data_IF_264375500760
#
_entry.id   IF_264375500760
#
_cell.length_a   1.000
_cell.length_b   1.000
_cell.length_c   1.000
_cell.angle_alpha   90.00
_cell.angle_beta   90.00
_cell.angle_gamma   90.00
#
_symmetry.space_group_name_H-M   'P 1'
#
loop_
_entity.id
_entity.type
_entity.pdbx_description
1 polymer ?
#
# COMPACT_ATOMS: atom_id res chain seq x y z
N UNK A 1 -10.64 4.40 -27.95
CA UNK A 1 -9.60 5.36 -28.36
C UNK A 1 -8.04 5.07 -28.49
N UNK A 2 -7.02 5.08 -29.51
CA UNK A 2 -5.84 5.00 -29.99
C UNK A 2 -5.21 6.08 -30.09
N UNK A 3 -4.13 5.88 -28.63
CA UNK A 3 -3.41 7.68 -28.84
C UNK A 3 -2.03 7.12 -29.37
N UNK A 4 -1.59 8.30 -30.16
CA UNK A 4 -0.63 8.07 -30.78
C UNK A 4 0.72 7.61 -29.99
N UNK A 5 1.36 6.10 -30.16
CA UNK A 5 2.59 5.49 -29.60
C UNK A 5 3.65 6.77 -28.73
N UNK A 6 3.61 7.86 -29.09
CA UNK A 6 4.48 8.82 -29.37
C UNK A 6 4.42 9.74 -27.86
N UNK A 7 2.89 10.19 -28.01
CA UNK A 7 2.55 10.97 -26.77
C UNK A 7 2.13 9.76 -25.62
N UNK A 8 2.27 8.86 -25.48
CA UNK A 8 2.48 8.13 -23.88
C UNK A 8 4.02 8.22 -23.59
N UNK A 9 4.71 8.19 -24.61
CA UNK A 9 6.67 8.00 -24.07
C UNK A 9 6.56 9.76 -23.46
N UNK A 10 6.08 10.68 -24.22
CA UNK A 10 6.21 11.92 -23.90
C UNK A 10 5.52 12.55 -22.17
N UNK A 11 4.20 11.50 -22.11
CA UNK A 11 3.86 11.99 -20.50
C UNK A 11 4.59 10.90 -20.17
N UNK A 12 4.85 9.21 -19.79
CA UNK A 12 6.00 9.16 -19.15
C UNK A 12 7.11 10.07 -18.78
N UNK A 13 8.16 10.80 -20.11
CA UNK A 13 9.12 11.25 -19.87
C UNK A 13 8.83 12.71 -18.96
N UNK A 14 7.32 13.05 -19.61
CA UNK A 14 7.85 14.81 -18.46
C UNK A 14 7.10 13.95 -16.96
N UNK A 15 6.50 12.94 -16.57
CA UNK A 15 6.49 12.47 -15.20
C UNK A 15 7.94 12.27 -14.59
N UNK A 16 8.76 11.31 -15.74
CA UNK A 16 10.16 10.91 -15.16
C UNK A 16 10.68 12.48 -14.74
N UNK A 17 10.48 13.24 -15.63
CA UNK A 17 11.45 14.78 -14.95
C UNK A 17 10.92 15.13 -13.94
N UNK A 18 9.76 15.26 -14.06
CA UNK A 18 8.82 15.57 -12.29
C UNK A 18 9.61 15.70 -11.65
N UNK A 19 9.33 13.91 -11.25
CA UNK A 19 10.68 13.21 -10.62
C UNK A 19 11.81 13.55 -10.26
N UNK A 20 12.07 13.82 -10.87
CA UNK A 20 14.09 14.49 -10.72
C UNK A 20 13.88 15.82 -10.72
N UNK A 21 13.29 16.53 -10.65
CA UNK A 21 12.67 17.83 -10.17
C UNK A 21 12.88 17.77 -9.24
N UNK A 22 11.79 16.89 -8.61
CA UNK A 22 11.48 16.61 -6.57
C UNK A 22 12.63 15.97 -6.01
N UNK A 23 13.54 15.22 -7.01
CA UNK A 23 15.00 14.79 -6.42
C UNK A 23 15.62 16.01 -6.33
N UNK A 24 16.12 16.87 -6.93
CA UNK A 24 16.69 18.25 -6.92
C UNK A 24 16.28 19.08 -5.59
N UNK A 25 14.95 19.11 -5.95
CA UNK A 25 14.48 20.26 -4.87
C UNK A 25 14.35 19.62 -3.04
N UNK A 26 14.70 18.04 -3.06
CA UNK A 26 14.56 17.36 -1.83
C UNK A 26 13.14 17.10 -1.43
N UNK A 27 12.15 17.41 -2.03
CA UNK A 27 10.85 16.82 -2.00
C UNK A 27 10.59 15.99 -0.92
N UNK A 28 9.83 16.27 -0.04
CA UNK A 28 8.76 15.78 1.06
C UNK A 28 7.66 15.82 1.22
N UNK A 29 6.54 15.68 -0.02
CA UNK A 29 4.86 15.75 0.50
C UNK A 29 4.26 14.90 1.34
N UNK A 30 5.03 13.97 1.73
CA UNK A 30 4.52 12.68 2.44
C UNK A 30 5.03 13.66 3.96
N UNK A 31 5.89 14.72 3.73
CA UNK A 31 5.64 14.81 5.64
C UNK A 31 6.80 13.80 6.54
N UNK A 32 7.12 12.61 5.82
CA UNK A 32 7.87 11.68 7.11
C UNK A 32 9.32 11.39 6.04
N UNK A 33 9.28 10.77 5.08
CA UNK A 33 10.15 10.30 4.30
C UNK A 33 11.25 10.84 4.76
N UNK A 34 12.20 12.19 4.47
CA UNK A 34 12.77 12.59 4.94
C UNK A 34 13.73 12.89 6.49
N UNK A 35 12.59 12.84 7.60
CA UNK A 35 12.85 12.37 8.69
C UNK A 35 13.50 11.23 8.81
N UNK A 36 12.53 10.33 8.61
CA UNK A 36 12.57 8.58 8.61
C UNK A 36 14.07 8.28 8.09
N UNK A 37 14.21 9.22 6.70
CA UNK A 37 15.52 8.45 6.04
C UNK A 37 17.03 9.08 7.11
N UNK A 38 16.33 10.29 7.57
CA UNK A 38 17.90 10.24 8.58
C UNK A 38 18.06 9.55 9.89
N UNK A 39 16.72 8.82 10.21
CA UNK A 39 16.74 8.12 11.06
C UNK A 39 17.72 6.98 10.67
N UNK A 40 17.10 6.28 9.51
CA UNK A 40 17.51 5.21 8.79
C UNK A 40 18.93 5.05 8.73
N UNK A 41 19.50 6.48 8.68
CA UNK A 41 20.93 6.71 8.68
C UNK A 41 21.67 5.97 9.49
N UNK A 42 21.05 6.49 10.76
CA UNK A 42 21.64 6.47 11.85
C UNK A 42 21.60 4.55 12.18
N UNK A 43 20.57 4.05 12.04
CA UNK A 43 20.71 2.53 12.11
C UNK A 43 21.61 2.04 10.67
N UNK A 44 21.72 2.17 9.60
CA UNK A 44 22.97 1.70 9.01
C UNK A 44 24.22 2.19 9.47
N UNK A 45 24.49 3.29 9.86
CA UNK A 45 26.19 3.58 11.27
C UNK A 45 26.41 2.47 11.97
N UNK A 46 25.27 2.06 12.84
CA UNK A 46 25.34 1.22 14.10
C UNK A 46 25.33 -0.41 13.08
N UNK A 47 25.31 -0.74 12.30
CA UNK A 47 25.64 -1.97 11.02
C UNK A 47 27.12 -1.70 10.80
N UNK A 48 27.57 -0.74 10.22
CA UNK A 48 29.08 0.04 10.07
C UNK A 48 29.64 -0.29 10.96
N UNK A 49 29.29 -0.18 12.26
CA UNK A 49 30.51 0.06 13.42
C UNK A 49 30.40 -1.45 13.78
N UNK A 50 29.34 -2.46 14.10
CA UNK A 50 29.74 -3.87 14.13
C UNK A 50 28.17 -4.59 13.66
N UNK A 51 28.93 -5.30 12.29
CA UNK A 51 27.37 -5.48 11.81
C UNK A 51 26.78 -6.76 12.39
N UNK A 52 27.67 -7.60 13.18
CA UNK A 52 26.99 -8.77 14.02
C UNK A 52 26.70 -8.87 15.26
N UNK A 53 26.94 -7.74 16.32
CA UNK A 53 26.60 -7.52 17.18
C UNK A 53 25.25 -6.57 17.37
N UNK A 54 25.04 -5.77 15.91
CA UNK A 54 23.43 -4.69 15.65
C UNK A 54 22.44 -6.23 15.04
N UNK A 55 23.08 -6.83 14.35
CA UNK A 55 22.09 -8.12 13.74
C UNK A 55 21.51 -8.25 14.89
N UNK A 56 22.61 -9.01 15.91
CA UNK A 56 21.70 -10.00 17.01
C UNK A 56 20.93 -8.88 18.20
N UNK A 57 21.10 -8.04 18.20
CA UNK A 57 20.48 -6.95 19.18
C UNK A 57 19.72 -5.71 18.55
N UNK A 58 19.20 -6.12 17.17
CA UNK A 58 18.56 -5.35 16.56
C UNK A 58 17.05 -5.18 17.47
N UNK A 59 16.40 -5.88 17.90
CA UNK A 59 15.52 -5.98 18.57
C UNK A 59 15.21 -4.75 19.87
N UNK A 60 16.51 -4.21 20.29
CA UNK A 60 16.69 -2.89 21.38
C UNK A 60 16.18 -1.99 20.58
N UNK A 61 16.57 -1.21 19.26
CA UNK A 61 16.17 -0.79 18.71
C UNK A 61 14.70 -0.12 18.36
N UNK A 62 14.34 1.74 18.90
CA UNK A 62 12.93 1.31 18.47
C UNK A 62 12.32 1.74 16.85
N UNK A 63 12.55 0.60 15.91
CA UNK A 63 12.64 0.69 14.81
C UNK A 63 11.41 -0.49 14.50
N UNK A 64 10.35 -0.08 13.62
CA UNK A 64 9.41 -1.05 12.90
C UNK A 64 10.24 -1.52 11.96
N UNK A 65 11.07 -1.43 11.41
CA UNK A 65 11.35 -1.62 10.08
C UNK A 65 12.52 -2.93 10.17
N UNK A 66 11.96 -3.98 9.11
CA UNK A 66 13.16 -5.06 9.07
C UNK A 66 14.78 -4.99 8.98
N UNK A 67 15.84 -5.50 9.85
CA UNK A 67 17.24 -5.28 9.58
C UNK A 67 17.64 -5.52 7.96
N UNK A 68 16.82 -6.55 7.24
CA UNK A 68 17.04 -6.23 5.54
C UNK A 68 17.34 -5.35 4.75
N UNK A 69 16.44 -4.32 5.32
CA UNK A 69 16.01 -2.78 4.78
C UNK A 69 17.48 -2.05 5.03
N UNK A 70 17.59 -2.33 6.18
CA UNK A 70 18.99 -1.69 6.86
C UNK A 70 20.38 -2.41 6.15
N UNK A 71 20.61 -3.39 6.04
CA UNK A 71 21.65 -3.81 5.13
C UNK A 71 21.45 -3.99 3.37
N UNK A 72 20.16 -3.50 2.68
CA UNK A 72 20.21 -3.40 1.71
C UNK A 72 20.97 -1.45 1.45
N UNK A 73 20.16 -0.80 2.65
CA UNK A 73 20.65 0.47 2.51
C UNK A 73 22.05 1.19 2.60
N UNK A 74 22.67 -0.34 3.37
CA UNK A 74 24.27 0.00 3.85
C UNK A 74 24.98 -0.73 2.55
N UNK A 75 24.38 -1.56 1.50
CA UNK A 75 24.98 -1.96 0.13
C UNK A 75 24.75 -0.99 -1.02
N UNK A 76 23.97 0.21 -1.03
CA UNK A 76 23.30 1.23 -1.24
C UNK A 76 24.78 2.15 -1.52
N UNK A 77 25.11 2.31 -0.15
CA UNK A 77 25.62 3.39 0.20
C UNK A 77 27.02 2.71 -0.05
N UNK A 78 27.37 1.71 0.26
CA UNK A 78 28.82 0.79 -0.15
C UNK A 78 29.03 0.81 -1.67
N UNK A 79 28.03 0.97 -2.36
CA UNK A 79 28.10 0.80 -3.99
C UNK A 79 28.41 2.10 -4.37
N UNK A 80 27.59 3.19 -4.06
CA UNK A 80 27.53 4.26 -4.37
C UNK A 80 28.78 5.47 -4.59
N UNK A 81 29.44 4.91 -3.15
CA UNK A 81 30.19 5.93 -2.43
C UNK A 81 29.89 7.57 -2.44
N UNK A 82 28.53 7.80 -2.20
CA UNK A 82 27.78 9.04 -2.32
C UNK A 82 26.25 9.08 -2.40
N UNK A 83 25.79 9.87 -1.16
CA UNK A 83 24.55 9.68 -0.60
C UNK A 83 23.35 9.72 -1.44
N UNK A 84 24.00 10.93 -2.86
CA UNK A 84 22.93 11.20 -3.84
C UNK A 84 23.02 10.60 -4.91
N UNK A 85 23.68 9.59 -4.99
CA UNK A 85 23.80 8.24 -5.87
C UNK A 85 23.14 7.10 -5.16
N UNK A 86 23.35 6.75 -4.27
CA UNK A 86 22.37 6.05 -3.78
C UNK A 86 20.71 6.58 -3.39
N UNK A 87 20.21 7.13 -3.37
CA UNK A 87 19.02 8.25 -3.76
C UNK A 87 18.99 8.40 -4.84
N UNK A 88 19.52 8.15 -6.04
CA UNK A 88 19.31 8.72 -7.13
C UNK A 88 19.07 6.83 -7.68
N UNK A 89 19.39 5.90 -7.44
CA UNK A 89 19.51 4.17 -8.00
C UNK A 89 18.15 4.21 -7.05
N UNK A 90 17.97 4.06 -5.65
CA UNK A 90 16.86 4.25 -5.08
C UNK A 90 15.46 4.75 -5.85
N UNK A 91 15.51 6.05 -6.48
CA UNK A 91 14.77 6.53 -7.45
C UNK A 91 14.32 5.81 -8.54
N UNK A 92 15.39 5.37 -9.52
CA UNK A 92 15.50 4.46 -10.64
C UNK A 92 14.75 3.13 -10.44
N UNK A 93 15.28 2.46 -9.25
CA UNK A 93 14.50 1.01 -8.63
C UNK A 93 13.00 1.40 -8.43
N UNK A 94 12.60 2.42 -7.64
CA UNK A 94 11.29 2.57 -7.99
C UNK A 94 10.76 2.71 -9.24
N UNK A 95 11.07 3.52 -10.18
CA UNK A 95 10.51 3.21 -11.35
C UNK A 95 9.91 1.70 -12.27
N UNK A 96 10.74 0.98 -12.03
CA UNK A 96 9.85 -0.82 -12.05
C UNK A 96 8.65 -0.35 -10.99
N UNK A 97 8.18 0.00 -10.59
CA UNK A 97 6.86 -0.37 -9.71
C UNK A 97 6.08 0.16 -10.68
N UNK A 98 5.33 1.80 -11.43
CA UNK A 98 4.88 1.86 -12.59
C UNK A 98 4.63 0.54 -13.61
N UNK A 99 5.98 0.44 -14.18
CA UNK A 99 6.19 -0.46 -14.96
C UNK A 99 5.93 -1.68 -14.95
N UNK A 100 5.89 -2.41 -13.65
CA UNK A 100 5.29 -3.66 -13.37
C UNK A 100 3.54 -3.53 -13.28
N UNK A 101 3.36 -2.35 -12.79
CA UNK A 101 1.63 -2.23 -12.67
C UNK A 101 1.41 -1.90 -14.23
N UNK A 102 1.66 -1.43 -14.93
CA UNK A 102 1.63 -1.58 -16.23
C UNK A 102 1.87 -3.15 -16.88
N UNK A 103 2.46 -3.56 -16.54
CA UNK A 103 2.37 -5.04 -16.89
C UNK A 103 1.30 -6.27 -16.89
N UNK A 104 1.27 -5.94 -15.04
CA UNK A 104 -0.12 -6.75 -14.67
C UNK A 104 -1.44 -6.07 -15.11
N UNK A 105 -1.65 -4.86 -15.84
CA UNK A 105 -2.72 -4.31 -16.51
C UNK A 105 -2.66 -5.01 -17.60
N UNK A 106 -1.60 -4.75 -18.48
CA UNK A 106 -1.70 -5.20 -19.90
C UNK A 106 -2.27 -6.58 -19.59
N UNK A 107 -1.78 -7.69 -18.50
CA UNK A 107 -1.65 -9.13 -18.52
C UNK A 107 -3.77 -9.16 -18.30
N UNK A 108 -3.84 -8.53 -17.43
CA UNK A 108 -5.65 -8.68 -16.91
C UNK A 108 -6.23 -8.29 -18.30
N UNK A 109 -5.89 -7.14 -18.40
CA UNK A 109 -6.96 -6.27 -19.66
C UNK A 109 -6.23 -7.06 -21.12
N UNK A 110 -5.76 -7.47 -21.45
CA UNK A 110 -4.94 -7.14 -23.10
C UNK A 110 -5.42 -6.44 -23.58
N UNK A 111 -4.89 -5.54 -23.52
CA UNK A 111 -5.00 -3.89 -24.12
C UNK A 111 -3.75 -3.58 -25.02
N UNK A 112 -3.60 -3.57 -26.25
CA UNK A 112 -2.56 -2.37 -27.13
C UNK A 112 -1.90 -1.31 -26.35
N UNK A 113 -0.43 -1.14 -26.11
CA UNK A 113 0.14 -0.25 -26.32
C UNK A 113 -0.51 1.41 -26.07
N UNK A 114 -0.97 1.39 -27.32
CA UNK A 114 -1.74 3.37 -28.03
C UNK A 114 -3.26 2.86 -26.73
N UNK A 115 -3.49 2.34 -26.40
CA UNK A 115 -5.10 1.99 -25.72
C UNK A 115 -4.97 3.17 -24.65
N UNK A 116 -5.35 3.88 -23.79
CA UNK A 116 -5.54 4.96 -23.25
C UNK A 116 -5.42 4.49 -21.72
N UNK A 117 -5.72 2.85 -21.23
CA UNK A 117 -5.57 1.81 -20.31
C UNK A 117 -3.88 1.72 -20.42
N UNK A 118 -2.96 2.07 -21.03
CA UNK A 118 -1.66 2.02 -20.94
C UNK A 118 -1.06 3.65 -20.11
N UNK A 119 -1.95 4.81 -19.78
CA UNK A 119 -1.74 5.56 -19.28
C UNK A 119 -1.91 5.58 -17.41
N UNK A 120 -2.83 4.22 -17.46
CA UNK A 120 -3.26 4.39 -15.79
C UNK A 120 -2.03 4.41 -14.90
N UNK A 121 -0.89 3.74 -15.10
CA UNK A 121 0.36 3.61 -14.42
C UNK A 121 1.06 4.92 -13.97
N UNK A 122 0.50 5.97 -14.93
CA UNK A 122 0.88 7.69 -14.39
C UNK A 122 0.56 7.88 -13.15
N UNK A 123 -0.84 7.34 -13.13
CA UNK A 123 -0.97 7.91 -11.12
C UNK A 123 -0.50 7.60 -10.04
N UNK A 124 1.13 6.50 -10.05
CA UNK A 124 1.46 5.86 -9.47
C UNK A 124 3.12 7.17 -9.37
N UNK A 125 3.45 8.18 -10.38
CA UNK A 125 3.53 9.13 -10.08
C UNK A 125 3.02 10.45 -9.50
N UNK A 126 1.83 10.52 -9.37
CA UNK A 126 1.05 11.27 -9.04
C UNK A 126 0.77 11.07 -7.32
N UNK A 127 1.17 10.30 -6.75
CA UNK A 127 1.43 9.83 -5.54
C UNK A 127 2.21 10.05 -4.53
N UNK A 128 2.11 11.39 -3.48
CA UNK A 128 2.82 11.85 -3.10
C UNK A 128 4.23 10.90 -2.10
N UNK A 129 3.21 9.70 -1.58
CA UNK A 129 4.23 8.81 -1.06
C UNK A 129 5.14 7.92 -1.71
N UNK A 130 4.85 7.40 -3.06
CA UNK A 130 5.70 7.17 -3.96
C UNK A 130 6.59 7.71 -4.23
N UNK A 131 6.51 9.12 -4.32
CA UNK A 131 7.48 10.32 -4.88
C UNK A 131 8.29 10.22 -3.42
N UNK A 132 8.19 10.36 -2.58
CA UNK A 132 8.84 10.62 -1.24
C UNK A 132 9.58 9.80 -0.96
N UNK A 133 9.03 8.10 -1.18
CA UNK A 133 9.70 7.48 -0.77
C UNK A 133 10.72 7.09 -2.11
N UNK A 134 10.42 7.36 -3.39
CA UNK A 134 11.28 7.09 -4.73
C UNK A 134 12.75 7.99 -4.18
N UNK A 135 12.46 9.44 -3.88
CA UNK A 135 13.19 10.28 -3.38
C UNK A 135 14.63 10.39 -2.50
N UNK A 136 14.09 9.44 -0.69
CA UNK A 136 14.27 9.11 0.16
C UNK A 136 14.32 8.08 0.46
N UNK A 137 15.19 7.27 0.74
CA UNK A 137 15.67 5.86 0.45
C UNK A 137 14.65 5.23 1.79
N UNK A 138 13.43 4.80 1.50
CA UNK A 138 12.63 3.95 2.64
C UNK A 138 12.41 2.26 2.62
N UNK A 139 11.47 1.43 3.19
CA UNK A 139 11.54 0.40 2.79
C UNK A 139 10.32 0.64 1.93
N UNK A 140 9.26 1.20 1.84
CA UNK A 140 8.10 1.56 1.18
C UNK A 140 8.17 1.05 -0.21
N UNK A 141 8.47 1.81 -0.80
CA UNK A 141 9.15 1.31 -2.77
C UNK A 141 9.72 0.42 -2.78
N UNK A 142 10.76 -0.39 -2.19
CA UNK A 142 11.42 -1.58 -2.39
C UNK A 142 10.90 -2.71 -1.94
N UNK A 143 10.18 -2.67 -0.81
CA UNK A 143 9.08 -4.02 -0.59
C UNK A 143 8.07 -4.09 -1.14
N UNK A 144 7.27 -2.36 -1.77
CA UNK A 144 5.86 -2.17 -2.77
C UNK A 144 6.32 -3.07 -4.36
N UNK A 145 7.76 -2.94 -5.27
CA UNK A 145 8.16 -3.25 -5.28
C UNK A 145 8.31 -4.99 -6.14
N UNK A 146 8.56 -5.37 -5.13
CA UNK A 146 8.75 -6.73 -4.95
C UNK A 146 7.23 -7.47 -4.89
N UNK A 147 6.55 -7.03 -4.10
CA UNK A 147 4.89 -6.53 -3.66
C UNK A 147 4.10 -7.08 -5.40
N UNK A 148 4.10 -6.00 -6.13
CA UNK A 148 3.45 -5.60 -7.53
C UNK A 148 4.27 -6.68 -8.45
N UNK A 149 5.77 -7.13 -8.37
CA UNK A 149 6.45 -8.16 -8.67
C UNK A 149 5.35 -9.48 -8.88
N UNK A 150 5.17 -9.62 -7.36
CA UNK A 150 4.33 -11.13 -6.76
C UNK A 150 3.18 -11.35 -7.26
N UNK A 151 2.10 -10.06 -7.15
CA UNK A 151 0.87 -9.74 -7.95
C UNK A 151 0.78 -10.12 -9.50
N UNK A 152 1.95 -9.49 -10.52
CA UNK A 152 2.14 -9.95 -11.71
C UNK A 152 2.44 -11.49 -12.13
N UNK A 153 3.12 -12.16 -11.02
CA UNK A 153 3.26 -13.77 -11.60
C UNK A 153 2.22 -14.39 -11.03
N UNK A 154 1.01 -13.54 -9.87
CA UNK A 154 0.03 -14.25 -9.35
C UNK A 154 -0.56 -14.12 -10.37
N UNK A 155 -1.08 -12.82 -11.52
CA UNK A 155 -1.91 -12.79 -12.57
C UNK A 155 -1.72 -13.80 -13.43
N UNK A 156 -0.02 -13.83 -13.93
CA UNK A 156 0.33 -14.64 -15.10
C UNK A 156 -0.35 -15.94 -14.87
N UNK A 157 -0.19 -16.47 -13.35
CA UNK A 157 -0.79 -18.15 -13.31
C UNK A 157 -2.18 -17.45 -13.66
N UNK A 158 -3.08 -17.10 -13.01
CA UNK A 158 -4.68 -16.53 -13.08
C UNK A 158 -5.04 -16.91 -14.43
N UNK A 159 -4.17 -16.04 -15.13
CA UNK A 159 -4.51 -15.77 -16.38
C UNK A 159 -3.85 -17.06 -17.77
N UNK A 160 -2.57 -17.55 -17.37
CA UNK A 160 -2.04 -18.58 -17.99
C UNK A 160 -3.15 -19.78 -17.99
N UNK A 161 -3.33 -20.55 -19.26
CA UNK A 161 -3.74 -22.04 -19.57
C UNK A 161 -3.17 -22.99 -19.06
N UNK A 162 -2.02 -23.21 -19.21
CA UNK A 162 -1.33 -24.18 -18.28
C UNK A 162 -1.15 -24.20 -16.89
N UNK A 163 -1.70 -23.16 -16.41
CA UNK A 163 -1.79 -22.85 -14.70
C UNK A 163 -0.30 -23.32 -14.15
N UNK A 164 0.84 -22.87 -14.92
CA UNK A 164 2.33 -23.08 -14.10
C UNK A 164 2.97 -22.99 -12.95
N UNK A 165 3.30 -23.59 -12.80
CA UNK A 165 4.47 -23.97 -11.10
C UNK A 165 5.29 -23.08 -10.71
N UNK A 166 5.59 -22.50 -11.89
CA UNK A 166 7.20 -21.48 -12.09
C UNK A 166 6.45 -20.12 -11.12
N UNK A 167 4.85 -19.86 -12.26
CA UNK A 167 4.76 -18.65 -11.75
C UNK A 167 3.80 -18.84 -10.30
N UNK A 168 3.23 -20.10 -9.58
CA UNK A 168 3.14 -20.06 -8.37
C UNK A 168 4.56 -19.42 -7.19
N UNK A 169 5.30 -20.39 -7.47
CA UNK A 169 7.30 -20.30 -6.65
C UNK A 169 7.42 -18.81 -6.81
N UNK A 170 7.57 -18.15 -8.00
CA UNK A 170 7.87 -16.79 -8.13
C UNK A 170 6.26 -15.74 -7.07
N UNK A 171 5.48 -15.92 -7.27
CA UNK A 171 4.52 -15.02 -6.93
C UNK A 171 4.92 -15.33 -5.00
N UNK A 172 5.23 -16.24 -4.77
CA UNK A 172 5.50 -16.83 -3.37
C UNK A 172 6.84 -15.48 -2.86
N UNK A 173 8.36 -16.38 -4.09
CA UNK A 173 9.58 -15.92 -3.74
C UNK A 173 9.25 -14.43 -3.83
N UNK A 174 8.70 -13.65 -4.51
CA UNK A 174 8.64 -12.02 -4.87
C UNK A 174 7.87 -11.46 -3.21
N UNK A 175 6.59 -12.42 -2.79
CA UNK A 175 6.08 -11.96 -1.79
C UNK A 175 6.63 -12.53 -0.80
N UNK A 176 7.79 -13.12 -0.29
CA UNK A 176 9.00 -13.48 0.49
C UNK A 176 9.79 -12.20 0.66
N UNK A 177 10.22 -12.11 -0.34
CA UNK A 177 11.02 -10.31 -0.39
C UNK A 177 10.52 -9.47 -0.24
N UNK A 178 9.31 -9.00 -0.39
CA UNK A 178 8.60 -7.73 0.31
C UNK A 178 8.12 -7.87 1.45
N UNK A 179 7.91 -9.02 2.09
CA UNK A 179 8.06 -9.45 3.52
C UNK A 179 9.22 -8.82 4.03
N UNK A 180 10.32 -9.66 3.72
CA UNK A 180 11.91 -9.33 4.35
C UNK A 180 12.11 -7.93 4.13
N UNK A 181 11.69 -7.02 3.74
CA UNK A 181 11.63 -5.49 3.66
C UNK A 181 10.44 -4.60 4.69
N UNK A 182 9.39 -5.26 4.53
CA UNK A 182 8.30 -4.69 5.10
C UNK A 182 7.30 -6.14 5.68
N UNK A 183 7.94 -5.99 6.96
CA UNK A 183 6.89 -7.62 7.51
C UNK A 183 5.59 -7.76 7.04
N UNK A 184 4.57 -6.50 7.40
CA UNK A 184 3.30 -6.42 6.88
C UNK A 184 2.87 -7.13 5.67
N UNK A 185 3.66 -7.50 4.87
CA UNK A 185 2.65 -7.57 3.51
C UNK A 185 2.87 -9.16 3.57
N UNK A 186 3.28 -10.23 4.55
CA UNK A 186 3.17 -11.51 4.68
C UNK A 186 1.63 -11.96 4.65
N UNK A 187 0.59 -10.40 5.16
CA UNK A 187 -0.49 -11.03 5.27
C UNK A 187 -1.03 -11.44 4.38
N UNK A 188 -0.56 -10.73 2.86
CA UNK A 188 -0.86 -11.13 1.02
C UNK A 188 -1.01 -12.82 0.86
N UNK A 189 -0.23 -13.63 1.58
CA UNK A 189 0.52 -15.25 1.89
C UNK A 189 -1.33 -15.36 2.31
N UNK A 190 -2.09 -14.75 2.78
CA UNK A 190 -3.37 -15.37 3.51
C UNK A 190 -4.76 -15.10 2.02
N UNK A 191 -4.62 -14.35 1.50
CA UNK A 191 -5.47 -13.97 0.04
C UNK A 191 -4.64 -14.97 -0.93
N UNK A 192 -3.93 -14.63 -1.47
CA UNK A 192 -3.08 -15.40 -2.56
C UNK A 192 -3.10 -17.06 -1.86
N UNK A 193 -3.27 -17.83 -0.78
CA UNK A 193 -3.19 -19.06 -0.57
C UNK A 193 -5.18 -19.40 -0.75
N UNK A 194 -6.03 -18.55 -0.66
CA UNK A 194 -6.95 -18.68 -0.85
C UNK A 194 -7.11 -18.47 -2.25
N UNK A 195 -6.89 -17.79 -2.95
CA UNK A 195 -7.18 -17.86 -4.49
C UNK A 195 -6.52 -19.00 -5.27
N UNK A 196 -5.57 -19.44 -5.25
CA UNK A 196 -4.87 -20.89 -5.18
C UNK A 196 -5.86 -22.26 -4.53
N UNK A 197 -6.39 -22.17 -3.87
CA UNK A 197 -7.65 -22.99 -2.68
C UNK A 197 -8.72 -23.19 -3.39
N UNK A 198 -9.15 -22.01 -3.97
CA UNK A 198 -10.52 -21.72 -4.45
C UNK A 198 -10.58 -22.44 -5.60
N UNK A 199 -9.47 -21.91 -6.50
CA UNK A 199 -8.86 -22.80 -7.99
C UNK A 199 -8.27 -24.16 -7.79
N UNK A 200 -7.60 -24.84 -6.87
CA UNK A 200 -7.30 -26.20 -6.99
C UNK A 200 -7.36 -27.07 -6.03
N UNK A 201 -8.24 -26.36 -5.22
CA UNK A 201 -8.89 -27.60 -4.47
C UNK A 201 -7.62 -27.89 -3.53
N UNK A 202 -7.82 -29.09 -2.77
CA UNK A 202 -6.62 -29.82 -2.51
C UNK A 202 -5.78 -30.70 -3.03
N UNK A 203 -5.15 -30.29 -3.87
CA UNK A 203 -4.22 -30.48 -5.01
C UNK A 203 -2.57 -30.69 -4.56
N UNK A 204 -1.68 -31.21 -5.11
CA UNK A 204 -0.34 -31.09 -5.12
C UNK A 204 0.37 -29.85 -5.30
N UNK A 205 -0.51 -28.80 -6.30
CA UNK A 205 -0.04 -27.36 -6.07
C UNK A 205 -0.28 -26.73 -5.28
N UNK A 206 -1.76 -26.87 -4.38
CA UNK A 206 -1.68 -26.32 -3.19
C UNK A 206 -0.77 -26.11 -2.11
N UNK A 207 -0.32 -27.86 -1.54
CA UNK A 207 0.44 -28.30 -1.00
C UNK A 207 2.21 -27.49 -1.56
N UNK A 208 2.39 -27.75 -2.69
CA UNK A 208 3.51 -27.23 -2.94
C UNK A 208 3.94 -25.93 -2.85
N UNK A 209 2.74 -24.83 -2.74
CA UNK A 209 2.53 -23.11 -2.29
C UNK A 209 2.51 -23.02 -1.24
N UNK A 210 1.99 -23.67 -0.12
CA UNK A 210 2.17 -23.92 1.90
C UNK A 210 3.64 -24.62 1.76
N UNK A 211 4.34 -25.24 1.31
CA UNK A 211 6.02 -26.11 1.39
C UNK A 211 6.75 -24.68 0.83
N UNK A 212 6.28 -23.82 -0.15
CA UNK A 212 7.43 -22.93 -0.43
C UNK A 212 7.35 -21.92 0.28
N UNK A 213 6.08 -21.23 1.19
CA UNK A 213 5.75 -20.60 2.00
C UNK A 213 6.69 -20.42 3.38
N UNK A 214 6.49 -21.59 3.65
CA UNK A 214 6.91 -22.03 4.91
C UNK A 214 8.53 -22.47 4.79
N UNK A 215 9.11 -22.80 3.79
CA UNK A 215 10.08 -22.61 3.53
C UNK A 215 11.15 -21.57 3.36
N UNK A 216 10.54 -20.58 2.38
CA UNK A 216 10.47 -18.89 2.88
C UNK A 216 10.37 -17.89 3.67
N UNK A 217 9.66 -18.66 4.86
CA UNK A 217 9.62 -18.00 6.05
C UNK A 217 10.55 -18.26 7.05
N UNK A 218 11.12 -19.56 7.04
CA UNK A 218 12.38 -20.04 7.94
C UNK A 218 13.01 -18.68 8.63
N UNK A 219 14.33 -18.35 7.41
CA UNK A 219 14.81 -17.56 8.15
C UNK A 219 14.30 -16.26 8.62
N UNK A 220 13.35 -15.56 8.46
CA UNK A 220 12.09 -14.86 9.34
C UNK A 220 11.89 -15.11 11.00
N UNK A 221 11.79 -16.55 10.51
CA UNK A 221 11.42 -16.95 12.03
C UNK A 221 12.63 -17.43 12.86
N UNK A 222 13.46 -17.88 12.02
CA UNK A 222 15.04 -18.17 12.71
C UNK A 222 15.74 -17.26 13.79
N UNK A 223 15.14 -16.18 12.37
CA UNK A 223 16.03 -14.76 12.94
C UNK A 223 14.91 -13.84 14.42
N UNK A 224 13.73 -14.15 14.21
CA UNK A 224 12.41 -13.28 15.22
C UNK A 224 12.19 -14.11 16.48
N UNK A 225 12.93 -15.68 16.58
CA UNK A 225 12.29 -16.49 17.55
C UNK A 225 13.42 -17.14 18.02
N UNK A 226 15.06 -17.00 17.46
CA UNK A 226 16.06 -17.93 17.85
C UNK A 226 16.92 -16.73 17.84
N UNK A 227 17.56 -15.47 16.99
CA UNK A 227 18.52 -15.05 17.55
C UNK A 227 18.05 -13.23 17.96
N UNK A 228 17.11 -13.06 17.68
CA UNK A 228 16.68 -11.71 18.14
C UNK A 228 14.87 -11.82 18.92
N UNK A 229 14.40 -12.44 20.44
CA UNK A 229 13.27 -12.58 20.30
C UNK A 229 12.43 -11.36 20.68
N UNK A 230 13.48 -10.17 21.07
CA UNK A 230 13.09 -9.07 21.28
C UNK A 230 12.43 -8.11 20.37
N UNK A 231 12.97 -8.18 19.33
CA UNK A 231 11.86 -7.83 17.86
C UNK A 231 11.17 -8.60 17.92
N UNK A 232 10.83 -9.92 18.02
CA UNK A 232 9.23 -9.75 18.13
C UNK A 232 8.54 -9.37 18.81
N UNK A 233 8.83 -9.52 20.21
CA UNK A 233 7.99 -8.55 21.60
C UNK A 233 7.40 -7.79 21.31
N UNK A 234 8.30 -7.18 21.17
CA UNK A 234 8.04 -5.23 20.87
C UNK A 234 6.60 -4.87 19.68
N UNK A 235 6.70 -5.97 19.13
CA UNK A 235 5.63 -6.10 17.86
C UNK A 235 4.18 -6.53 18.04
N UNK A 236 3.95 -7.64 19.25
CA UNK A 236 3.17 -8.53 20.01
C UNK A 236 2.97 -7.55 21.35
N UNK A 237 3.32 -7.30 22.45
CA UNK A 237 2.94 -6.83 23.34
C UNK A 237 2.20 -5.45 23.35
N UNK A 238 1.21 -5.63 22.45
CA UNK A 238 0.30 -4.13 22.39
C UNK A 238 -1.09 -5.43 23.20
N UNK A 239 -1.07 -4.43 23.84
CA UNK A 239 -2.81 -4.94 24.87
C UNK A 239 -4.08 -5.00 23.12
N UNK A 240 -4.87 -6.08 23.14
CA UNK A 240 -5.77 -6.47 22.40
C UNK A 240 -6.98 -5.53 22.99
N UNK A 241 -6.97 -4.11 22.56
CA UNK A 241 -8.21 -3.28 23.08
C UNK A 241 -9.09 -3.42 21.75
N UNK A 242 -10.68 -3.55 22.09
CA UNK A 242 -11.75 -3.31 20.87
C UNK A 242 -11.74 -1.57 20.92
N UNK A 243 -11.07 -0.88 21.09
CA UNK A 243 -11.09 0.40 20.92
C UNK A 243 -10.01 0.49 19.55
N UNK A 244 -8.78 -0.21 19.81
CA UNK A 244 -7.90 -0.23 18.68
C UNK A 244 -8.33 -0.91 17.16
N UNK A 245 -9.16 -2.01 17.36
CA UNK A 245 -9.83 -3.01 16.38
C UNK A 245 -10.54 -1.61 15.53
N UNK A 246 -11.93 -0.85 16.21
CA UNK A 246 -12.30 0.09 16.38
C UNK A 246 -11.96 1.07 15.00
N UNK A 247 -10.88 1.66 16.13
CA UNK A 247 -9.87 2.66 14.69
C UNK A 247 -9.39 2.49 13.71
N UNK A 248 -8.51 1.04 14.05
CA UNK A 248 -8.35 0.42 12.75
C UNK A 248 -9.32 0.06 11.29
N UNK A 249 -10.56 0.12 11.91
CA UNK A 249 -11.16 -0.66 10.88
C UNK A 249 -12.20 0.57 10.25
N UNK A 250 -12.24 1.64 11.40
CA UNK A 250 -12.85 2.86 10.72
C UNK A 250 -11.69 3.82 9.87
N UNK A 251 -10.68 3.77 10.10
CA UNK A 251 -9.85 4.81 9.42
C UNK A 251 -9.50 3.90 8.03
N UNK A 252 -9.15 2.69 7.84
CA UNK A 252 -8.96 1.62 7.28
C UNK A 252 -9.65 1.92 5.83
N UNK A 253 -11.45 1.82 6.69
CA UNK A 253 -12.79 2.00 5.71
C UNK A 253 -12.54 3.38 4.65
N UNK A 254 -12.19 4.36 5.43
CA UNK A 254 -12.26 5.90 5.09
C UNK A 254 -10.94 6.18 3.71
N UNK A 255 -10.25 5.72 4.16
CA UNK A 255 -9.12 5.70 3.28
C UNK A 255 -9.35 4.72 1.93
N UNK A 256 -10.00 3.47 2.43
CA UNK A 256 -10.05 3.04 1.03
C UNK A 256 -11.57 3.65 0.38
N UNK A 257 -12.32 4.23 0.92
CA UNK A 257 -13.55 5.04 0.26
C UNK A 257 -12.66 6.03 -0.74
N UNK A 258 -11.93 7.12 -0.18
CA UNK A 258 -11.13 8.20 -0.69
C UNK A 258 -10.78 7.79 -1.97
N UNK A 259 -9.89 6.32 -1.85
CA UNK A 259 -8.92 5.90 -3.53
C UNK A 259 -10.65 5.80 -4.57
N UNK A 260 -11.56 4.78 -3.64
CA UNK A 260 -12.39 4.41 -4.29
C UNK A 260 -13.32 5.62 -5.41
N UNK A 261 -13.15 6.64 -4.77
CA UNK A 261 -13.97 8.08 -4.93
C UNK A 261 -13.77 8.03 -6.71
N UNK A 262 -13.19 7.94 -7.15
CA UNK A 262 -13.16 8.17 -9.31
C UNK A 262 -13.76 7.17 -9.18
N UNK A 263 -13.75 6.25 -8.91
CA UNK A 263 -14.72 4.64 -8.98
C UNK A 263 -16.34 4.77 -9.32
N UNK A 264 -16.43 5.11 -7.86
CA UNK A 264 -17.97 5.45 -7.48
C UNK A 264 -18.12 6.41 -8.22
N UNK A 265 -18.00 7.67 -8.65
CA UNK A 265 -18.40 8.61 -9.32
C UNK A 265 -18.58 8.59 -10.83
N UNK A 266 -17.93 7.59 -11.14
CA UNK A 266 -17.76 6.94 -12.85
C UNK A 266 -18.45 6.09 -13.38
N UNK A 267 -19.27 5.54 -12.08
CA UNK A 267 -20.11 4.30 -12.05
C UNK A 267 -21.48 4.22 -11.32
N UNK A 268 -21.77 5.10 -10.46
CA UNK A 268 -22.92 5.00 -9.54
C UNK A 268 -24.18 4.39 -10.50
N UNK A 269 -24.78 3.51 -10.15
CA UNK A 269 -25.82 2.76 -10.43
C UNK A 269 -26.64 2.73 -9.92
N UNK A 270 -28.43 2.36 -10.32
CA UNK A 270 -29.35 2.09 -9.18
C UNK A 270 -28.88 0.86 -8.65
N UNK A 271 -28.39 -0.36 -8.87
CA UNK A 271 -27.90 -1.67 -8.02
C UNK A 271 -27.06 -1.22 -6.65
N UNK A 272 -26.34 0.07 -7.21
CA UNK A 272 -25.55 -0.03 -6.08
C UNK A 272 -26.57 0.87 -4.85
N UNK A 273 -27.24 1.42 -5.61
CA UNK A 273 -28.53 1.98 -4.70
C UNK A 273 -28.62 0.97 -3.96
N UNK A 274 -29.72 -0.09 -4.33
CA UNK A 274 -30.40 -1.04 -4.07
C UNK A 274 -29.46 -1.88 -3.04
N UNK A 275 -28.09 -2.54 -3.37
CA UNK A 275 -27.67 -2.91 -2.25
C UNK A 275 -26.94 -2.25 -1.17
N UNK A 276 -27.01 -0.86 -0.96
CA UNK A 276 -26.52 -0.16 -0.01
C UNK A 276 -28.07 -0.58 1.26
N UNK A 277 -29.31 -0.24 0.70
CA UNK A 277 -30.40 -0.48 1.43
C UNK A 277 -30.37 -2.12 1.93
N UNK A 278 -30.11 -2.91 1.86
CA UNK A 278 -30.12 -3.86 2.24
C UNK A 278 -30.38 -4.43 3.33
N UNK A 279 -31.04 -5.05 3.99
CA UNK A 279 -31.73 -5.40 5.93
C UNK A 279 -30.24 -5.38 6.60
N UNK A 280 -29.44 -6.61 5.36
CA UNK A 280 -28.61 -6.95 6.12
C UNK A 280 -27.07 -5.58 6.21
N UNK A 281 -27.11 -4.95 5.26
CA UNK A 281 -26.07 -4.05 5.24
C UNK A 281 -26.46 -2.68 6.24
N UNK A 282 -28.26 -3.00 6.33
CA UNK A 282 -28.71 -1.66 7.99
C UNK A 282 -28.45 -2.19 9.30
N UNK A 283 -28.30 -3.90 9.29
CA UNK A 283 -27.92 -4.32 11.09
C UNK A 283 -26.62 -3.96 10.87
N UNK A 284 -26.03 -4.19 10.29
CA UNK A 284 -24.52 -4.41 10.23
C UNK A 284 -24.32 -2.32 10.48
N UNK A 285 -24.45 -1.93 9.42
CA UNK A 285 -24.14 -0.42 9.63
C UNK A 285 -24.76 0.34 11.68
N UNK A 286 -25.85 -0.28 12.12
CA UNK A 286 -26.62 -0.25 13.58
C UNK A 286 -25.16 -0.77 14.04
N UNK A 287 -25.08 -1.78 14.15
CA UNK A 287 -23.85 -2.20 14.74
C UNK A 287 -22.08 -1.76 14.57
N UNK A 288 -21.87 -1.26 13.22
CA UNK A 288 -20.82 -0.31 13.15
C UNK A 288 -20.69 1.27 13.73
N UNK A 289 -21.68 1.65 13.86
CA UNK A 289 -22.50 3.11 14.16
C UNK A 289 -22.42 2.73 16.02
N UNK A 290 -22.81 1.67 16.45
CA UNK A 290 -22.76 1.47 18.11
C UNK A 290 -21.12 1.65 18.03
N UNK A 291 -20.41 1.03 17.66
CA UNK A 291 -18.66 0.53 17.97
C UNK A 291 -18.18 1.59 17.80
N UNK A 292 -18.39 2.33 16.91
CA UNK A 292 -17.98 4.41 16.34
C UNK A 292 -18.16 5.00 17.59
N UNK A 293 -19.41 5.12 18.12
CA UNK A 293 -19.88 5.92 19.21
C UNK A 293 -19.14 5.94 20.47
N UNK A 294 -19.16 4.29 20.88
CA UNK A 294 -18.68 4.17 21.94
C UNK A 294 -17.04 3.42 22.27
N UNK A 295 -16.58 3.25 21.24
CA UNK A 295 -15.57 2.21 21.09
C UNK A 295 -13.84 3.29 20.34
N UNK A 296 -14.09 4.29 19.53
CA UNK A 296 -13.36 4.84 18.52
C UNK A 296 -12.96 5.92 19.84
N UNK A 297 -11.68 6.19 19.83
CA UNK A 297 -10.48 6.87 20.66
C UNK A 297 -9.53 7.55 20.20
N UNK A 298 -9.48 7.25 18.68
CA UNK A 298 -8.13 7.56 17.87
C UNK A 298 -8.03 9.11 18.44
N UNK A 299 -6.57 9.31 19.35
CA UNK A 299 -6.36 10.60 19.26
C UNK A 299 -4.67 10.79 18.77
N UNK A 300 -4.58 10.46 18.17
CA UNK A 300 -3.11 10.49 17.34
C UNK A 300 -2.89 11.65 16.64
N UNK A 301 -1.96 12.41 16.28
CA UNK A 301 -1.85 13.69 15.61
C UNK A 301 -1.12 13.45 14.18
N UNK A 302 -0.66 12.03 14.02
CA UNK A 302 -0.30 11.45 12.78
C UNK A 302 -1.40 10.57 12.48
N UNK A 303 -0.85 10.24 10.86
CA UNK A 303 -1.85 9.24 10.40
C UNK A 303 -3.35 10.00 10.63
N UNK A 304 -4.72 8.65 10.87
CA UNK A 304 -5.96 8.81 10.51
C UNK A 304 -6.64 8.81 9.22
N UNK A 305 -6.19 9.16 8.21
CA UNK A 305 -6.02 9.15 6.55
C UNK A 305 -6.91 10.90 6.82
N UNK A 306 -7.19 10.69 5.35
CA UNK A 306 -7.93 12.53 4.89
C UNK A 306 -8.81 12.39 5.59
N UNK A 307 -9.55 12.01 5.71
CA UNK A 307 -11.59 12.26 6.16
C UNK A 307 -11.21 12.24 7.89
N UNK A 308 -10.64 11.89 8.81
CA UNK A 308 -10.45 12.39 9.81
C UNK A 308 -9.18 13.46 10.28
N UNK A 309 -8.49 14.01 9.38
CA UNK A 309 -7.55 15.20 9.66
C UNK A 309 -8.71 16.17 9.10
N UNK A 310 -9.34 16.01 8.52
CA UNK A 310 -10.49 17.00 7.57
C UNK A 310 -11.58 16.97 8.60
N UNK A 311 -12.04 16.17 9.25
CA UNK A 311 -13.09 16.16 10.66
C UNK A 311 -12.09 17.16 11.55
N UNK A 312 -11.07 16.92 12.23
CA UNK A 312 -10.40 17.67 13.29
C UNK A 312 -10.19 19.26 12.58
N UNK A 313 -9.53 19.34 11.45
CA UNK A 313 -9.59 20.72 11.21
C UNK A 313 -10.98 21.42 10.98
N UNK A 314 -12.38 21.15 10.56
CA UNK A 314 -13.37 21.78 10.44
C UNK A 314 -13.84 21.89 11.59
N UNK A 315 -13.92 21.01 12.44
CA UNK A 315 -15.12 20.89 13.75
C UNK A 315 -14.21 20.37 14.80
N UNK A 316 -12.82 20.48 14.88
CA UNK A 316 -12.30 19.84 16.25
C UNK A 316 -12.84 18.78 16.92
N UNK A 317 -13.48 17.86 16.29
CA UNK A 317 -13.75 16.61 16.57
C UNK A 317 -13.87 15.54 15.81
N UNK A 318 -14.65 14.11 16.06
CA UNK A 318 -14.95 13.34 15.26
C UNK A 318 -15.99 13.25 14.34
N UNK A 319 -16.82 14.06 14.61
CA UNK A 319 -18.49 13.73 14.31
C UNK A 319 -18.55 13.41 12.81
N UNK A 320 -18.00 14.14 11.92
CA UNK A 320 -17.75 14.44 10.54
C UNK A 320 -17.16 13.00 9.92
N UNK A 321 -16.03 12.89 10.66
CA UNK A 321 -15.53 11.23 10.36
C UNK A 321 -16.05 9.63 10.82
N UNK A 322 -16.97 10.11 12.02
CA UNK A 322 -18.28 8.83 11.83
C UNK A 322 -19.19 8.79 10.77
N UNK A 323 -19.46 10.17 10.23
CA UNK A 323 -20.34 10.12 9.08
C UNK A 323 -19.86 9.41 7.95
N UNK A 324 -18.45 9.97 7.43
CA UNK A 324 -17.10 9.41 6.24
C UNK A 324 -17.21 7.91 6.32
N UNK A 325 -16.76 7.70 7.96
CA UNK A 325 -16.74 6.22 8.24
C UNK A 325 -17.78 4.97 7.92
N UNK A 326 -18.97 5.67 8.34
CA UNK A 326 -19.99 5.04 8.08
C UNK A 326 -20.63 5.12 6.53
N UNK A 327 -20.56 6.15 5.49
CA UNK A 327 -20.71 5.82 4.83
C UNK A 327 -19.38 4.42 3.77
N UNK A 328 -18.40 4.98 3.99
CA UNK A 328 -17.53 4.15 3.65
C UNK A 328 -17.53 3.09 4.01
N UNK A 329 -18.32 1.98 5.16
CA UNK A 329 -18.51 0.85 5.17
C UNK A 329 -19.84 0.78 4.55
N UNK A 330 -20.76 1.19 4.42
CA UNK A 330 -21.85 0.69 3.75
C UNK A 330 -21.52 0.60 2.19
N UNK A 331 -20.71 1.65 1.79
CA UNK A 331 -20.06 1.67 0.39
C UNK A 331 -19.60 0.41 0.27
N UNK A 332 -18.57 -0.34 0.56
CA UNK A 332 -17.64 -1.15 0.98
C UNK A 332 -18.53 -2.41 0.72
N UNK A 333 -19.41 -3.07 1.80
CA UNK A 333 -20.16 -3.82 1.98
C UNK A 333 -21.06 -3.81 1.01
N UNK A 334 -21.65 -2.97 0.34
CA UNK A 334 -22.13 -2.73 -1.02
C UNK A 334 -21.38 -3.33 -2.10
N UNK A 335 -20.45 -3.22 -2.27
CA UNK A 335 -20.01 -3.08 -3.60
C UNK A 335 -19.40 -4.65 -3.42
N UNK A 336 -18.99 -5.57 -2.18
CA UNK A 336 -19.15 -6.90 -1.78
C UNK A 336 -20.21 -7.31 -2.51
N UNK A 337 -21.02 -7.20 -1.95
CA UNK A 337 -22.57 -7.84 -2.42
C UNK A 337 -23.01 -7.99 -3.92
N UNK A 338 -22.34 -6.78 -4.82
CA UNK A 338 -22.88 -6.41 -5.86
C UNK A 338 -22.19 -7.85 -6.93
N UNK A 339 -21.09 -8.60 -6.38
CA UNK A 339 -20.93 -9.81 -6.70
C UNK A 339 -21.85 -10.86 -7.18
N UNK A 340 -22.06 -11.80 -7.80
CA UNK A 340 -23.05 -12.67 -7.40
C UNK A 340 -22.32 -13.74 -7.26
N UNK A 341 -20.95 -13.81 -8.14
CA UNK A 341 -20.45 -15.14 -7.83
C UNK A 341 -19.20 -15.17 -6.38
N UNK A 342 -19.90 -16.57 -5.41
CA UNK A 342 -19.84 -16.45 -4.67
C UNK A 342 -17.95 -16.45 -3.86
N UNK A 343 -17.37 -17.02 -4.81
CA UNK A 343 -15.60 -16.89 -4.97
C UNK A 343 -14.90 -16.05 -5.24
N UNK A 344 -15.63 -14.94 -5.84
CA UNK A 344 -15.50 -13.07 -5.71
C UNK A 344 -15.62 -12.46 -4.68
N UNK A 345 -17.05 -12.79 -3.87
CA UNK A 345 -17.11 -12.35 -2.98
C UNK A 345 -16.31 -12.62 -1.69
N UNK A 346 -15.74 -14.15 -1.57
CA UNK A 346 -15.47 -14.49 -0.48
C UNK A 346 -13.67 -13.67 -0.60
N UNK A 347 -13.27 -14.01 -1.95
CA UNK A 347 -12.07 -13.19 -2.47
C UNK A 347 -11.83 -11.89 -2.01
N UNK A 348 -12.79 -10.67 -2.14
CA UNK A 348 -13.46 -9.44 -2.12
C UNK A 348 -13.28 -9.15 -0.63
N UNK A 349 -13.84 -10.03 0.63
CA UNK A 349 -13.89 -9.97 1.74
C UNK A 349 -12.62 -10.33 2.28
N UNK A 350 -11.86 -11.40 1.87
CA UNK A 350 -10.11 -11.56 2.37
C UNK A 350 -9.20 -10.46 2.39
N UNK A 351 -9.74 -10.11 0.95
CA UNK A 351 -8.70 -8.62 0.34
C UNK A 351 -8.87 -7.49 1.17
N UNK A 352 -10.26 -6.90 1.74
CA UNK A 352 -10.68 -5.82 2.44
C UNK A 352 -9.93 -6.82 4.33
N UNK A 353 -9.93 -7.49 4.64
CA UNK A 353 -9.37 -8.09 5.67
C UNK A 353 -7.81 -7.94 5.69
N UNK A 354 -7.46 -8.00 4.75
CA UNK A 354 -5.94 -8.14 4.13
C UNK A 354 -5.49 -6.57 4.58
N UNK A 355 -6.17 -5.76 4.23
CA UNK A 355 -6.32 -4.01 4.02
C UNK A 355 -6.05 -3.65 5.22
N UNK A 356 -7.32 -3.99 6.19
CA UNK A 356 -7.48 -3.78 7.15
C UNK A 356 -6.28 -4.57 8.85
N UNK A 357 -5.42 -5.15 8.63
CA UNK A 357 -4.32 -5.86 8.87
C UNK A 357 -3.30 -5.37 8.40
N UNK A 358 -3.10 -4.27 7.51
CA UNK A 358 -2.02 -4.03 7.20
C UNK A 358 -1.13 -3.09 8.08
N UNK A 359 -1.89 -2.26 8.92
CA UNK A 359 -1.51 -1.39 9.80
C UNK A 359 -2.05 -2.01 11.59
N UNK A 360 -1.13 -2.62 11.66
CA UNK A 360 -1.45 -3.32 13.35
C UNK A 360 -0.84 -2.11 14.73
N UNK A 361 -0.30 -1.15 14.37
CA UNK A 361 0.02 -0.18 15.34
C UNK A 361 -1.10 0.89 15.54
N UNK A 362 -0.43 1.35 16.52
CA UNK A 362 -1.41 2.33 17.27
C UNK A 362 -1.83 3.93 15.98
N UNK A 363 -0.66 3.68 15.36
CA UNK A 363 -0.63 5.18 14.17
C UNK A 363 -1.43 4.08 13.19
N UNK A 364 -2.02 4.21 12.56
CA UNK A 364 -2.88 4.14 10.98
C UNK A 364 -2.21 5.33 10.12
N UNK A 365 -0.90 4.54 9.44
CA UNK A 365 0.07 5.99 8.34
C UNK A 365 -1.04 5.73 7.02
N UNK A 366 -1.25 6.93 6.11
CA UNK A 366 -1.70 6.62 4.55
C UNK A 366 -0.59 6.21 3.97
N UNK A 367 0.53 6.36 4.07
CA UNK A 367 1.63 5.55 3.04
C UNK A 367 1.97 4.15 2.85
N UNK A 368 0.61 3.35 3.89
CA UNK A 368 0.76 1.97 4.26
C UNK A 368 -0.16 1.95 2.71
N UNK A 369 -1.47 2.91 2.47
CA UNK A 369 -2.13 2.22 1.40
C UNK A 369 -1.94 3.12 0.20
N UNK A 370 -1.26 3.90 0.24
CA UNK A 370 -0.92 4.93 -1.05
C UNK A 370 0.82 4.37 -1.53
N UNK A 371 0.70 3.63 -3.16
CA UNK A 371 -0.13 3.78 -4.05
C UNK A 371 -0.95 2.73 -4.09
N UNK A 372 -0.09 1.47 -2.79
CA UNK A 372 -1.05 0.13 -2.90
C UNK A 372 -1.97 0.10 -3.63
N UNK A 373 -3.08 0.83 -3.41
CA UNK A 373 -4.90 0.67 -3.29
C UNK A 373 -5.17 1.13 -4.77
N UNK A 374 -4.06 1.80 -5.71
CA UNK A 374 -4.37 1.21 -6.90
C UNK A 374 -4.25 0.70 -7.79
N UNK A 375 -2.96 -0.77 -6.90
CA UNK A 375 -2.93 -1.82 -7.67
C UNK A 375 -4.20 -3.06 -7.33
N UNK A 376 -4.61 -3.06 -5.83
CA UNK A 376 -5.67 -4.07 -5.22
C UNK A 376 -6.80 -3.47 -6.33
N UNK A 377 -7.33 -2.12 -6.09
CA UNK A 377 -8.31 -2.15 -7.20
C UNK A 377 -8.79 -2.11 -9.00
N UNK A 378 -7.42 -1.95 -9.53
CA UNK A 378 -6.86 -2.30 -10.77
C UNK A 378 -6.67 -3.85 -10.78
N UNK A 379 -6.28 -4.83 -10.03
CA UNK A 379 -5.41 -5.54 -10.25
C UNK A 379 -6.70 -7.20 -9.73
N UNK A 380 -6.66 -6.83 -8.18
CA UNK A 380 -7.14 -8.00 -7.52
C UNK A 380 -8.81 -8.25 -7.04
N UNK A 381 -9.23 -6.77 -6.46
CA UNK A 381 -10.68 -7.13 -6.32
C UNK A 381 -11.38 -7.37 -7.62
N UNK A 382 -12.56 -8.02 -7.16
CA UNK A 382 -12.84 -8.87 -8.26
C UNK A 382 -14.83 -8.21 -8.19
N UNK A 383 -14.94 -6.69 -8.48
CA UNK A 383 -16.21 -6.23 -8.03
C UNK A 383 -16.02 -5.49 -9.49
N UNK A 384 -17.95 -5.57 -9.94
CA UNK A 384 -18.46 -5.22 -11.36
C UNK A 384 -18.01 -3.83 -11.82
N UNK A 385 -18.00 -2.83 -10.23
CA UNK A 385 -17.49 -1.45 -10.26
C UNK A 385 -16.27 -0.84 -10.95
N UNK A 386 -15.09 -1.67 -10.21
CA UNK A 386 -13.56 -1.64 -10.82
C UNK A 386 -13.48 -2.14 -11.96
N UNK A 387 -13.86 -3.07 -12.32
CA UNK A 387 -13.98 -3.59 -13.40
C UNK A 387 -14.31 -3.18 -15.22
N UNK A 388 -16.05 -2.75 -14.29
CA UNK A 388 -16.13 -1.34 -15.79
C UNK A 388 -15.90 -0.50 -16.05
N UNK A 389 -15.00 0.11 -14.56
CA UNK A 389 -14.10 1.38 -14.60
C UNK A 389 -13.03 1.27 -15.89
N UNK A 390 -12.26 -0.23 -15.74
CA UNK A 390 -11.35 -0.21 -16.24
C UNK A 390 -11.49 -0.93 -17.78
N UNK A 391 -12.68 -1.79 -17.92
CA UNK A 391 -12.72 -2.55 -19.22
C UNK A 391 -13.03 -1.57 -19.94
N UNK A 392 -14.36 -0.63 -19.55
CA UNK A 392 -14.87 0.93 -20.48
C UNK A 392 -14.13 2.06 -20.06
N UNK A 393 -13.41 1.66 -19.86
CA UNK A 393 -12.40 3.38 -19.96
C UNK A 393 -12.46 4.02 -21.06
N UNK A 394 -13.22 5.34 -20.34
CA UNK A 394 -13.23 6.48 -21.37
C UNK A 394 -12.58 7.57 -21.06
N UNK A 395 -12.27 8.53 -21.97
CA UNK A 395 -11.24 10.05 -21.96
C UNK A 395 -11.96 10.61 -20.25
N UNK A 396 -13.28 10.81 -20.42
CA UNK A 396 -14.29 11.62 -18.84
C UNK A 396 -13.57 10.45 -17.69
N UNK A 397 -13.81 9.35 -17.51
CA UNK A 397 -13.43 8.26 -16.46
C UNK A 397 -11.81 8.68 -16.01
N UNK A 398 -10.79 8.76 -17.18
CA UNK A 398 -9.37 8.98 -17.37
C UNK A 398 -9.12 10.12 -16.58
N UNK A 399 -9.59 11.31 -17.05
CA UNK A 399 -9.75 12.74 -16.73
C UNK A 399 -10.15 13.12 -14.85
N UNK A 400 -10.94 12.30 -14.61
CA UNK A 400 -11.57 12.46 -13.54
C UNK A 400 -10.63 11.25 -12.36
N UNK A 401 -9.93 10.18 -13.06
CA UNK A 401 -9.10 9.67 -11.96
C UNK A 401 -7.78 10.53 -12.06
N UNK A 402 -7.51 11.14 -13.28
CA UNK A 402 -6.30 12.50 -13.03
C UNK A 402 -6.53 13.40 -12.19
N UNK A 403 -7.59 13.73 -12.57
CA UNK A 403 -7.69 15.13 -11.54
C UNK A 403 -7.99 14.57 -9.93
N UNK A 404 -8.25 13.44 -9.05
CA UNK A 404 -8.14 13.18 -8.43
C UNK A 404 -6.92 13.16 -7.96
N UNK A 405 -5.96 12.28 -8.69
CA UNK A 405 -4.75 12.07 -8.11
C UNK A 405 -3.83 13.46 -8.35
N UNK A 406 -4.08 14.39 -9.25
CA UNK A 406 -3.53 15.74 -9.18
C UNK A 406 -4.00 16.64 -7.80
N UNK A 407 -5.25 16.50 -7.31
CA UNK A 407 -5.76 17.13 -6.02
C UNK A 407 -5.10 16.72 -5.10
N UNK A 408 -5.43 15.05 -5.10
CA UNK A 408 -4.74 14.33 -3.40
C UNK A 408 -3.09 15.34 -3.33
N UNK A 409 -2.32 15.24 -4.48
CA UNK A 409 -1.48 15.68 -4.83
C UNK A 409 -0.79 16.67 -3.99
N UNK A 410 -1.64 17.77 -4.70
CA UNK A 410 -1.60 19.49 -4.21
C UNK A 410 -2.14 19.53 -3.05
N UNK A 411 -3.05 18.70 -2.58
CA UNK A 411 -3.47 19.40 -0.91
C UNK A 411 -2.22 18.41 -0.10
N UNK A 412 -1.67 17.03 -0.73
CA UNK A 412 -0.08 17.26 -0.02
C UNK A 412 0.85 18.19 0.40
N UNK A 413 0.86 18.76 -0.79
CA UNK A 413 2.14 19.79 -1.24
C UNK A 413 1.64 21.04 -0.50
N UNK A 414 0.27 21.89 -0.11
CA UNK A 414 -0.02 22.18 0.81
C UNK A 414 -0.33 21.70 2.27
N UNK A 415 -0.29 20.92 2.35
CA UNK A 415 -0.29 20.09 3.64
C UNK A 415 1.50 20.25 4.29
N UNK A 416 2.21 20.01 3.23
CA UNK A 416 3.89 20.23 3.47
C UNK A 416 4.19 21.97 3.60
N UNK A 417 3.86 22.35 3.20
CA UNK A 417 3.72 23.83 3.18
C UNK A 417 3.28 24.31 4.58
N UNK A 418 2.58 23.93 5.29
CA UNK A 418 1.66 24.65 6.37
C UNK A 418 2.62 24.03 7.61
N UNK A 419 3.30 22.52 7.41
CA UNK A 419 3.73 22.16 8.45
C UNK A 419 5.61 22.29 8.39
N UNK A 420 5.92 22.56 7.38
CA UNK A 420 7.32 22.97 7.28
C UNK A 420 8.27 23.11 8.47
N UNK A 421 7.75 24.15 9.48
CA UNK A 421 8.52 24.50 10.32
C UNK A 421 8.16 23.35 10.92
N UNK A 422 7.43 22.54 11.69
CA UNK A 422 7.16 21.37 12.17
C UNK A 422 8.34 20.53 12.10
N UNK A 423 8.18 19.97 10.71
CA UNK A 423 9.19 19.28 9.58
C UNK A 423 10.97 19.87 10.17
N UNK A 424 10.92 20.56 10.15
CA UNK A 424 12.29 21.38 10.31
C UNK A 424 12.48 21.15 11.92
N UNK A 425 11.73 21.77 12.64
CA UNK A 425 12.45 21.27 14.20
C UNK A 425 12.76 20.17 14.63
N UNK A 426 11.73 18.47 13.61
CA UNK A 426 12.42 17.76 14.23
C UNK A 426 13.83 17.06 12.80
N UNK A 427 13.65 17.74 12.10
CA UNK A 427 15.32 17.67 11.82
C UNK A 427 15.88 17.99 12.82
N UNK A 428 16.19 19.08 13.24
CA UNK A 428 17.13 19.99 13.96
C UNK A 428 17.81 18.93 15.08
N UNK A 429 16.40 18.42 16.00
CA UNK A 429 16.45 17.07 17.37
C UNK A 429 17.07 16.14 16.59
N UNK A 430 16.82 15.29 15.47
CA UNK A 430 17.36 14.11 15.13
C UNK A 430 19.03 14.40 14.81
N UNK A 431 19.17 15.91 14.17
CA UNK A 431 21.03 16.08 13.67
C UNK A 431 21.78 16.71 15.06
N UNK A 432 20.32 17.50 16.40
CA UNK A 432 21.22 17.67 17.62
C UNK A 432 21.65 16.51 18.53
N UNK A 433 20.85 15.08 18.24
CA UNK A 433 21.12 14.47 19.59
C UNK A 433 22.33 13.26 18.41
N UNK A 434 23.06 13.39 17.67
CA UNK A 434 23.91 12.52 16.70
C UNK A 434 25.39 13.96 16.99
#
# INVERSE_FOLDING_TARGET
MNIKSRNIYLIYLLLYFSLLVGFYLNEDFSLGNRVDYLQHKISVAMFEKDFMKTLLSFGEEPTSHSPIFYIFFLFLKKVSFNENIARLINLHLSLFIPYFFYLCLRLKYNFHRTNLKSLIPCIIFLSPYFRAGAIWIGSENISLLFLIISFYFFLKYEFDKEKNFSNIFLNVLFLACATYFRPIYAIFSIYFFLRFYLDLKLTNKLLYYILVNVFLSLPALYYAFILDINFFLIHIDQTIELSRFVNQYSICFSIVLFYSIPFLLANINNNLKLSIFRIENIVLSIIFTYLLLFHFDYNVPYGGGIFYKFSLLIFNNNYLFYFFSLIAFNVLLAVLFLDNDIKDRISNLILLLVLISLESDRVIYHETYDPLLYFIFFLLIKSRIYLNFTWKLTNKKFILLIFFSISFLALSIVNSILNQAEMQRQINIIISNY
#
